data_IF_561184541172
#
_entry.id   IF_561184541172
#
_cell.length_a   1.000
_cell.length_b   1.000
_cell.length_c   1.000
_cell.angle_alpha   90.00
_cell.angle_beta   90.00
_cell.angle_gamma   90.00
#
_symmetry.space_group_name_H-M   'P 1'
#
loop_
_entity.id
_entity.type
_entity.pdbx_description
1 polymer ?
#
# COMPACT_ATOMS: atom_id res chain seq x y z
N UNK A 1 -2.62 5.55 34.28
CA UNK A 1 -2.14 6.86 33.48
C UNK A 1 -1.53 6.00 32.05
N UNK A 2 -1.40 5.12 31.65
CA UNK A 2 -0.23 4.62 30.95
C UNK A 2 -1.37 5.34 29.22
N UNK A 3 -2.54 4.61 28.74
CA UNK A 3 -3.24 4.85 27.97
C UNK A 3 -3.18 6.35 27.26
N UNK A 4 -2.89 7.77 27.38
CA UNK A 4 -2.45 8.49 26.93
C UNK A 4 -1.13 8.56 26.52
N UNK A 5 -0.34 7.99 26.74
CA UNK A 5 0.92 7.97 26.42
C UNK A 5 1.39 6.78 25.47
N UNK A 6 0.45 5.37 25.26
CA UNK A 6 0.33 4.47 24.22
C UNK A 6 -0.30 5.39 22.95
N UNK A 7 -1.19 6.24 23.48
CA UNK A 7 -1.98 6.41 22.34
C UNK A 7 -1.00 7.83 21.52
N UNK A 8 -0.14 8.58 21.79
CA UNK A 8 0.42 9.77 21.50
C UNK A 8 1.49 8.75 21.43
N UNK A 9 2.04 8.13 21.48
CA UNK A 9 2.98 7.07 20.40
C UNK A 9 2.85 6.67 19.56
N UNK A 10 1.68 5.79 19.49
CA UNK A 10 1.03 5.46 18.30
C UNK A 10 0.93 6.38 17.05
N UNK A 11 -0.21 7.52 17.35
CA UNK A 11 -0.25 8.50 16.79
C UNK A 11 0.67 9.21 16.12
N UNK A 12 1.99 9.88 17.14
CA UNK A 12 3.36 9.86 16.94
C UNK A 12 4.14 9.42 15.81
N UNK A 13 4.07 8.04 15.33
CA UNK A 13 4.50 7.12 14.11
C UNK A 13 4.00 7.00 13.25
N UNK A 14 2.49 7.21 13.56
CA UNK A 14 0.97 7.12 12.14
C UNK A 14 1.85 8.03 11.73
N UNK A 15 2.34 7.32 10.31
CA UNK A 15 2.77 7.78 8.62
C UNK A 15 1.95 7.71 7.76
N UNK A 16 1.66 8.63 6.46
CA UNK A 16 1.27 8.03 5.50
C UNK A 16 1.35 6.48 4.95
N UNK A 17 2.42 6.00 5.04
CA UNK A 17 2.60 4.45 4.55
C UNK A 17 1.46 3.96 5.14
N UNK A 18 1.52 3.77 6.31
CA UNK A 18 0.23 3.10 6.58
C UNK A 18 -0.97 3.19 6.38
N UNK A 19 -1.61 4.45 6.27
CA UNK A 19 -2.84 4.81 5.62
C UNK A 19 -2.82 4.34 4.12
N UNK A 20 -1.94 4.48 3.43
CA UNK A 20 -1.42 3.58 2.32
C UNK A 20 -1.85 2.40 1.78
N UNK A 21 -0.97 1.47 3.05
CA UNK A 21 -0.91 0.14 3.21
C UNK A 21 -2.58 -0.43 3.75
N UNK A 22 -3.09 0.22 4.58
CA UNK A 22 -4.83 0.32 4.71
C UNK A 22 -5.21 0.11 3.48
N UNK A 23 -5.47 1.30 2.79
CA UNK A 23 -5.91 1.63 1.23
C UNK A 23 -5.77 0.50 0.35
N UNK A 24 -4.96 -0.38 0.40
CA UNK A 24 -3.91 -1.18 -0.23
C UNK A 24 -4.86 -2.39 -0.12
N UNK A 25 -4.76 -2.80 0.90
CA UNK A 25 -5.54 -3.51 1.82
C UNK A 25 -6.92 -3.73 1.39
N UNK A 26 -7.97 -2.80 1.89
CA UNK A 26 -9.16 -1.90 1.39
C UNK A 26 -9.52 -2.92 -0.07
N UNK A 27 -8.78 -2.16 -0.95
CA UNK A 27 -8.87 -2.19 -2.49
C UNK A 27 -8.40 -3.75 -2.70
N UNK A 28 -7.49 -4.34 -2.41
CA UNK A 28 -7.57 -5.91 -2.65
C UNK A 28 -8.79 -6.35 -2.07
N UNK A 29 -9.24 -6.37 -0.88
CA UNK A 29 -10.35 -7.16 -0.76
C UNK A 29 -11.80 -6.82 -0.87
N UNK A 30 -11.89 -5.43 -1.36
CA UNK A 30 -12.96 -4.83 -2.33
C UNK A 30 -13.07 -5.33 -3.86
N UNK A 31 -11.85 -5.25 -4.48
CA UNK A 31 -11.94 -6.28 -5.59
C UNK A 31 -11.83 -7.54 -5.48
N UNK A 32 -12.05 -8.57 -4.80
CA UNK A 32 -11.67 -9.56 -4.54
C UNK A 32 -12.87 -10.71 -5.17
N UNK A 33 -14.05 -9.80 -4.82
CA UNK A 33 -15.68 -10.49 -5.42
C UNK A 33 -15.15 -10.35 -6.63
N UNK A 34 -14.96 -9.65 -7.56
CA UNK A 34 -14.86 -9.49 -8.80
C UNK A 34 -14.06 -10.44 -9.82
N UNK A 35 -13.44 -11.22 -9.13
CA UNK A 35 -12.46 -12.45 -9.69
C UNK A 35 -11.91 -12.08 -10.64
N UNK A 36 -11.63 -11.07 -11.01
CA UNK A 36 -10.46 -10.03 -12.27
C UNK A 36 -8.85 -10.29 -11.67
N UNK A 37 -8.23 -11.03 -12.29
CA UNK A 37 -7.03 -10.74 -12.21
C UNK A 37 -6.32 -9.18 -12.86
N UNK A 38 -6.87 -9.11 -13.47
CA UNK A 38 -6.26 -7.69 -14.11
C UNK A 38 -6.56 -6.61 -13.44
N UNK A 39 -7.91 -6.23 -12.76
CA UNK A 39 -8.29 -5.42 -11.62
C UNK A 39 -7.44 -5.75 -10.62
N UNK A 40 -6.92 -6.91 -9.99
CA UNK A 40 -5.81 -7.04 -8.71
C UNK A 40 -4.24 -6.59 -9.04
N UNK A 41 -4.07 -7.33 -10.76
CA UNK A 41 -3.11 -6.81 -11.06
C UNK A 41 -3.04 -5.05 -11.44
N UNK A 42 -4.00 -3.96 -11.99
CA UNK A 42 -3.73 -2.92 -11.81
C UNK A 42 -3.99 -2.02 -10.51
N UNK A 43 -4.49 -2.84 -9.78
CA UNK A 43 -4.23 -2.43 -7.87
C UNK A 43 -2.88 -2.08 -7.85
N UNK A 44 -2.05 -3.13 -7.34
CA UNK A 44 -0.91 -3.50 -7.22
C UNK A 44 0.13 -2.60 -7.67
N UNK A 45 -0.38 -2.21 -8.87
CA UNK A 45 0.81 -1.68 -10.27
C UNK A 45 0.43 -0.17 -9.45
N UNK A 46 -1.10 -0.12 -9.62
CA UNK A 46 -1.03 1.95 -9.07
C UNK A 46 -0.71 2.06 -7.46
N UNK A 47 -0.92 1.24 -6.36
CA UNK A 47 -0.34 1.07 -5.14
C UNK A 47 1.10 1.39 -5.14
N UNK A 48 1.87 0.37 -5.55
CA UNK A 48 3.24 0.83 -6.22
C UNK A 48 3.77 1.86 -7.18
N UNK A 49 3.42 2.61 -7.69
CA UNK A 49 3.52 3.72 -8.27
C UNK A 49 3.28 5.01 -7.07
N UNK A 50 2.15 4.88 -6.68
CA UNK A 50 1.66 5.62 -5.15
C UNK A 50 2.93 5.51 -4.31
N UNK A 51 3.41 4.68 -3.58
CA UNK A 51 4.43 3.87 -2.49
C UNK A 51 6.18 4.85 -3.12
N UNK A 52 6.18 4.52 -4.47
CA UNK A 52 7.00 5.39 -5.08
C UNK A 52 7.57 6.65 -5.32
N UNK A 53 6.54 7.49 -5.62
CA UNK A 53 6.08 8.94 -5.98
C UNK A 53 6.09 9.48 -4.53
N UNK A 54 4.85 8.97 -3.54
CA UNK A 54 5.10 9.44 -2.15
C UNK A 54 6.17 9.70 -1.27
N UNK A 55 5.91 11.12 -0.86
CA UNK A 55 7.51 12.17 -0.20
C UNK A 55 7.52 11.81 1.22
N UNK A 56 9.51 11.53 0.84
CA UNK A 56 9.94 11.08 2.11
C UNK A 56 9.81 11.70 3.69
N UNK A 57 9.12 13.04 3.40
CA UNK A 57 8.77 13.72 4.29
C UNK A 57 8.07 13.28 5.33
N UNK A 58 7.03 12.64 4.63
CA UNK A 58 5.82 12.07 5.15
C UNK A 58 5.14 10.73 5.47
N UNK A 59 6.93 9.97 4.71
CA UNK A 59 6.97 8.47 5.00
C UNK A 59 8.19 8.04 4.91
N UNK A 60 8.62 6.86 5.76
CA UNK A 60 9.94 6.41 6.16
C UNK A 60 10.39 5.57 4.78
N UNK A 61 11.43 5.71 4.42
CA UNK A 61 12.57 4.85 3.11
C UNK A 61 11.79 3.81 2.81
N UNK A 62 11.32 2.62 3.73
CA UNK A 62 10.99 1.41 3.89
C UNK A 62 9.64 1.18 3.20
N UNK A 63 8.54 1.90 2.97
CA UNK A 63 7.60 2.10 2.70
C UNK A 63 7.71 2.39 1.30
N UNK A 64 8.28 3.71 0.69
CA UNK A 64 9.04 4.19 -0.50
C UNK A 64 9.13 2.56 -1.21
N UNK A 65 10.24 1.88 -0.56
CA UNK A 65 10.97 0.62 -1.82
C UNK A 65 9.64 -0.40 -1.53
N UNK A 66 8.65 -0.52 -0.70
CA UNK A 66 7.70 -1.54 -0.97
C UNK A 66 7.07 -0.91 -2.01
N UNK A 67 7.19 -0.51 -2.67
CA UNK A 67 6.39 -0.02 -3.84
C UNK A 67 7.14 -0.28 -4.72
N UNK A 68 8.29 -0.69 -5.25
CA UNK A 68 9.28 -1.70 -5.98
C UNK A 68 8.80 -2.39 -6.76
N UNK A 69 8.75 -3.73 -5.23
CA UNK A 69 7.84 -5.06 -5.73
C UNK A 69 6.34 -5.11 -5.90
N UNK A 70 5.70 -4.55 -5.57
CA UNK A 70 3.97 -4.31 -5.86
C UNK A 70 4.37 -3.32 -7.12
N UNK A 71 5.10 -2.55 -7.84
CA UNK A 71 5.15 -2.84 -9.18
C UNK A 71 5.01 -3.67 -10.54
N UNK A 72 6.46 -4.20 -9.89
CA UNK A 72 6.61 -5.23 -10.61
C UNK A 72 5.88 -6.70 -10.70
N UNK A 73 5.26 -7.22 -9.09
CA UNK A 73 4.01 -7.76 -9.12
C UNK A 73 2.93 -7.68 -9.94
N UNK A 74 2.43 -6.35 -9.61
CA UNK A 74 1.86 -5.99 -10.64
C UNK A 74 1.38 -6.03 -12.08
N UNK A 75 2.97 -5.65 -12.84
CA UNK A 75 2.97 -6.07 -13.85
C UNK A 75 2.72 -7.10 -14.29
N UNK A 76 3.90 -7.97 -13.44
CA UNK A 76 3.72 -9.46 -13.90
C UNK A 76 2.75 -10.00 -14.06
N UNK A 77 1.50 -9.66 -12.86
CA UNK A 77 -0.05 -10.63 -13.12
C UNK A 77 -0.32 -9.66 -14.14
N UNK A 78 -0.82 -8.67 -14.01
CA UNK A 78 -1.22 -8.38 -15.52
C UNK A 78 -0.84 -8.68 -16.75
N UNK A 79 0.33 -9.43 -17.45
CA UNK A 79 0.69 -9.77 -18.23
C UNK A 79 0.69 -11.34 -17.95
N UNK A 80 -0.13 -11.75 -17.29
CA UNK A 80 0.12 -13.53 -16.87
C UNK A 80 -1.70 -13.63 -16.65
N UNK A 81 -2.29 -12.46 -16.80
CA UNK A 81 -3.74 -12.60 -16.81
C UNK A 81 -4.24 -12.70 -18.27
N UNK A 82 -4.97 -13.48 -18.33
CA UNK A 82 -6.02 -14.02 -20.10
C UNK A 82 -7.41 -12.80 -19.90
#
# INVERSE_FOLDING_TARGET
MLLPLVIDTFLLDYHLGHVLLLGLIVSVLGAAPLKSQKMIASILAVFGVIFLVAPNTTMPPTFILLGVPLVLIGALLWTMSD
#
